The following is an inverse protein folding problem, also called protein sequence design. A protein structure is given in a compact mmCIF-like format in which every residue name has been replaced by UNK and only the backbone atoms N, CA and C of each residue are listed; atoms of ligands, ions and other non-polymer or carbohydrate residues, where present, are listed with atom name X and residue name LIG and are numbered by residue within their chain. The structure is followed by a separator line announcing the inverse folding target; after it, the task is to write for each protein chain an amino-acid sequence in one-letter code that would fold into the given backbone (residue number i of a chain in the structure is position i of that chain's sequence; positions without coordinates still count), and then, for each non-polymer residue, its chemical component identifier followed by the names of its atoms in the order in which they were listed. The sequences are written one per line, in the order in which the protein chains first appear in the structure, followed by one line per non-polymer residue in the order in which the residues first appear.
data_IF_149204964563
#
_entry.id   IF_149204964563
#
_cell.length_a   1.000
_cell.length_b   1.000
_cell.length_c   1.000
_cell.angle_alpha   90.00
_cell.angle_beta   90.00
_cell.angle_gamma   90.00
#
_symmetry.space_group_name_H-M   'P 1'
#
loop_
_entity.id
_entity.type
_entity.pdbx_description
1 polymer ?
#
# COMPACT_ATOMS: atom_id res chain seq x y z
N UNK A 1 4.72 15.92 -11.77
CA UNK A 1 3.41 14.76 -13.05
C UNK A 1 3.27 14.22 -12.01
N UNK A 2 1.80 14.22 -12.33
CA UNK A 2 1.02 13.19 -11.11
C UNK A 2 0.95 12.27 -12.50
N UNK A 3 0.32 10.77 -12.15
CA UNK A 3 0.45 9.70 -13.03
C UNK A 3 -1.20 9.59 -13.21
N UNK A 4 -1.72 10.62 -13.12
CA UNK A 4 -3.09 10.55 -13.58
C UNK A 4 -3.01 11.22 -15.10
N UNK A 5 -2.36 12.20 -14.94
CA UNK A 5 -1.90 13.34 -15.91
C UNK A 5 -1.45 12.60 -16.99
N UNK A 6 -0.50 11.68 -17.14
CA UNK A 6 0.54 10.99 -18.02
C UNK A 6 0.04 9.55 -18.68
N UNK A 7 -0.62 8.74 -17.61
CA UNK A 7 -1.64 7.55 -17.78
C UNK A 7 -3.19 7.71 -17.51
N UNK A 8 -3.56 6.67 -18.25
CA UNK A 8 -5.33 6.00 -18.07
C UNK A 8 -4.97 5.31 -16.80
N UNK A 9 -5.68 6.27 -16.18
CA UNK A 9 -5.94 5.49 -14.63
C UNK A 9 -7.87 5.08 -14.64
N UNK A 10 -7.65 3.76 -13.92
CA UNK A 10 -9.35 3.32 -13.76
C UNK A 10 -9.16 3.03 -12.02
N UNK A 11 -9.91 3.75 -11.58
CA UNK A 11 -10.39 2.88 -9.95
C UNK A 11 -11.78 1.90 -9.99
N UNK A 12 -11.71 0.60 -9.64
CA UNK A 12 -12.67 0.00 -9.36
C UNK A 12 -12.93 -0.48 -8.13
N UNK A 13 -13.89 -0.06 -7.83
CA UNK A 13 -14.87 -0.68 -6.48
C UNK A 13 -15.97 -0.93 -6.33
N UNK A 14 -16.46 -1.37 -4.92
CA UNK A 14 -17.89 -1.79 -4.64
C UNK A 14 -18.69 -0.67 -3.84
N UNK A 15 -17.93 0.34 -2.99
CA UNK A 15 -18.73 0.48 -1.98
C UNK A 15 -18.16 2.00 -2.02
N UNK A 16 -17.98 2.96 -3.35
CA UNK A 16 -18.29 4.21 -3.68
C UNK A 16 -19.41 5.18 -3.55
N UNK A 17 -19.78 5.94 -3.32
CA UNK A 17 -20.85 7.16 -3.51
C UNK A 17 -20.73 7.95 -3.80
N UNK A 18 -21.45 8.49 -4.90
CA UNK A 18 -20.66 10.20 -5.14
C UNK A 18 -20.58 10.54 -4.06
N UNK A 19 -21.21 10.56 -3.17
CA UNK A 19 -21.12 11.43 -1.74
C UNK A 19 -19.84 11.27 -1.05
N UNK A 20 -19.76 9.92 -0.78
CA UNK A 20 -17.97 9.74 -0.55
C UNK A 20 -16.90 9.94 -1.16
N UNK A 21 -17.36 9.76 -2.57
CA UNK A 21 -16.06 10.35 -3.60
C UNK A 21 -15.81 11.60 -3.65
N UNK A 22 -17.18 12.41 -4.31
CA UNK A 22 -17.05 14.20 -3.61
C UNK A 22 -16.34 14.37 -2.18
N UNK A 23 -16.62 14.04 -1.34
CA UNK A 23 -15.91 14.09 -0.07
C UNK A 23 -14.47 14.45 0.55
N UNK A 24 -13.98 13.18 -0.72
CA UNK A 24 -13.10 12.28 -0.28
C UNK A 24 -11.69 13.34 -0.98
N UNK A 25 -12.64 13.80 -2.58
CA UNK A 25 -11.73 14.81 -3.38
C UNK A 25 -11.66 16.10 -2.56
N UNK A 26 -12.77 16.63 -1.89
CA UNK A 26 -12.52 17.83 -1.60
C UNK A 26 -11.52 18.05 -0.27
N UNK A 27 -10.93 16.80 0.53
CA UNK A 27 -10.48 16.66 1.42
C UNK A 27 -8.83 16.56 0.69
N UNK A 28 -8.49 15.98 -0.92
CA UNK A 28 -7.05 15.72 -1.12
C UNK A 28 -6.52 17.35 -1.94
N UNK A 29 -5.82 17.90 -0.51
CA UNK A 29 -5.52 19.42 -0.44
C UNK A 29 -4.04 18.94 -1.66
N UNK A 30 -3.77 17.87 -1.14
CA UNK A 30 -2.11 17.07 -1.57
C UNK A 30 -2.06 16.96 -3.05
N UNK A 31 -3.23 16.85 -4.05
CA UNK A 31 -3.49 16.65 -5.30
C UNK A 31 -4.53 17.14 -5.61
N UNK A 32 -4.52 17.25 -6.80
CA UNK A 32 -6.03 17.65 -7.93
C UNK A 32 -6.57 16.38 -9.12
N UNK A 33 -7.32 15.74 -8.23
CA UNK A 33 -7.45 14.42 -9.03
C UNK A 33 -9.16 14.81 -9.91
N UNK A 34 -9.03 16.03 -10.20
CA UNK A 34 -10.40 16.51 -11.00
C UNK A 34 -9.70 17.51 -12.46
N UNK A 35 -10.42 17.52 -13.63
CA UNK A 35 -9.86 17.95 -14.53
C UNK A 35 -9.99 19.78 -14.93
N UNK A 36 -10.11 20.14 -15.74
CA UNK A 36 -10.37 21.33 -16.06
C UNK A 36 -12.15 21.81 -16.39
N UNK A 37 -12.73 20.36 -16.81
CA UNK A 37 -13.92 20.31 -17.02
C UNK A 37 -14.81 19.82 -15.82
N UNK A 38 -14.39 19.90 -14.48
CA UNK A 38 -15.17 19.47 -13.17
C UNK A 38 -15.05 17.93 -12.99
N UNK A 39 -14.72 17.04 -13.98
CA UNK A 39 -14.56 15.46 -14.18
C UNK A 39 -12.94 14.81 -13.47
N UNK A 40 -13.17 13.36 -12.63
CA UNK A 40 -12.31 12.70 -12.73
C UNK A 40 -11.30 12.84 -13.80
N UNK A 41 -9.63 12.57 -13.70
CA UNK A 41 -8.97 12.49 -14.26
C UNK A 41 -8.87 10.83 -14.76
N UNK A 42 -9.73 10.09 -14.09
CA UNK A 42 -9.94 8.40 -14.20
C UNK A 42 -11.24 7.93 -13.89
N UNK A 43 -11.30 6.64 -14.87
CA UNK A 43 -12.28 6.40 -14.92
C UNK A 43 -12.71 5.75 -13.31
N UNK A 44 -14.33 5.43 -12.85
CA UNK A 44 -14.92 4.99 -12.25
C UNK A 44 -15.70 3.82 -12.79
N UNK A 45 -15.11 2.73 -12.26
CA UNK A 45 -15.93 1.53 -12.20
C UNK A 45 -16.25 0.72 -11.09
N UNK A 46 -17.98 0.65 -11.03
CA UNK A 46 -18.58 -0.08 -10.19
C UNK A 46 -18.30 -1.71 -10.17
N UNK A 47 -17.88 -2.84 -9.49
CA UNK A 47 -17.86 -4.03 -9.88
C UNK A 47 -17.64 -4.57 -8.43
N UNK A 48 -18.34 -5.93 -8.62
CA UNK A 48 -18.77 -7.01 -7.92
C UNK A 48 -18.19 -8.18 -7.75
N UNK A 49 -17.77 -8.65 -8.90
CA UNK A 49 -17.19 -9.94 -9.38
C UNK A 49 -16.17 -9.97 -10.97
N UNK A 50 -16.55 -10.83 -11.35
CA UNK A 50 -15.27 -11.08 -12.64
C UNK A 50 -14.13 -9.85 -12.85
N UNK A 51 -13.27 -9.68 -11.93
CA UNK A 51 -12.47 -8.43 -11.32
C UNK A 51 -11.07 -8.47 -13.20
N UNK A 52 -10.95 -10.14 -13.41
CA UNK A 52 -10.15 -9.68 -15.02
C UNK A 52 -10.75 -9.41 -15.74
N UNK A 53 -11.74 -9.40 -16.25
CA UNK A 53 -12.72 -8.90 -17.16
C UNK A 53 -13.03 -7.35 -17.81
N UNK A 54 -12.20 -6.61 -16.56
CA UNK A 54 -12.15 -4.86 -16.73
C UNK A 54 -10.86 -4.61 -16.81
N UNK A 55 -9.78 -5.49 -16.81
CA UNK A 55 -8.45 -5.16 -16.24
C UNK A 55 -8.29 -4.92 -18.02
N UNK A 56 -7.97 -3.74 -18.55
CA UNK A 56 -7.48 -3.49 -19.78
C UNK A 56 -6.16 -3.04 -19.56
N UNK A 57 -5.67 -3.63 -21.28
CA UNK A 57 -4.24 -3.80 -20.95
C UNK A 57 -3.22 -2.17 -21.07
N UNK A 58 -2.03 -2.13 -20.36
CA UNK A 58 -1.43 -0.47 -20.46
C UNK A 58 -1.80 0.41 -19.64
N UNK A 59 -2.98 -0.03 -18.62
CA UNK A 59 -3.74 1.24 -17.51
C UNK A 59 -2.61 0.75 -16.49
N UNK A 60 -3.05 2.19 -15.51
CA UNK A 60 -2.84 1.76 -14.08
C UNK A 60 -4.48 1.79 -13.19
N UNK A 61 -4.71 0.06 -13.08
CA UNK A 61 -5.92 0.56 -12.52
C UNK A 61 -5.70 0.04 -10.75
N UNK A 62 -6.97 0.51 -10.21
CA UNK A 62 -6.84 0.34 -8.96
C UNK A 62 -7.61 -0.49 -8.62
N UNK A 63 -7.96 -1.98 -7.51
CA UNK A 63 -9.17 -2.35 -7.22
C UNK A 63 -9.57 -2.19 -5.54
N UNK A 64 -10.28 -1.67 -5.63
CA UNK A 64 -10.83 -1.57 -3.95
C UNK A 64 -12.32 -1.83 -3.88
N UNK A 65 -12.29 -2.57 -2.96
CA UNK A 65 -11.17 -3.99 -2.83
C UNK A 65 -11.92 -5.48 -3.59
N UNK A 66 -11.24 -6.45 -3.66
CA UNK A 66 -11.60 -7.89 -3.68
C UNK A 66 -12.61 -8.60 -3.04
N UNK A 67 -13.83 -8.44 -2.83
CA UNK A 67 -14.95 -8.76 -2.15
C UNK A 67 -14.78 -10.29 -2.96
N UNK A 68 -14.26 -11.37 -2.21
CA UNK A 68 -14.87 -12.84 -2.61
C UNK A 68 -15.71 -13.24 -1.32
N UNK A 69 -16.49 -14.35 -1.48
CA UNK A 69 -17.87 -14.80 -0.55
C UNK A 69 -16.33 -15.92 0.50
N UNK A 70 -16.69 -15.69 1.87
CA UNK A 70 -15.58 -16.94 3.13
C UNK A 70 -15.36 -18.38 2.24
N UNK A 71 -16.15 -18.88 1.88
CA UNK A 71 -15.90 -20.10 0.96
C UNK A 71 -15.07 -19.97 -0.27
N UNK A 72 -14.95 -18.99 -1.06
CA UNK A 72 -13.53 -18.99 -2.33
C UNK A 72 -12.73 -17.91 -1.92
N UNK A 73 -12.22 -17.66 -0.63
CA UNK A 73 -10.86 -17.30 -0.69
C UNK A 73 -9.76 -18.24 -1.10
N UNK A 74 -9.76 -19.32 -1.52
CA UNK A 74 -8.72 -19.98 -2.05
C UNK A 74 -8.73 -19.49 -3.66
N UNK A 75 -9.49 -19.20 -4.54
CA UNK A 75 -9.69 -18.44 -5.88
C UNK A 75 -9.15 -16.66 -6.14
N UNK A 76 -9.20 -16.74 -5.09
CA UNK A 76 -8.10 -14.96 -5.46
C UNK A 76 -6.53 -15.43 -5.88
N UNK A 77 -6.40 -16.69 -6.08
CA UNK A 77 -4.82 -16.54 -6.77
C UNK A 77 -5.10 -16.81 -8.09
N UNK A 78 -6.39 -17.67 -8.91
CA UNK A 78 -6.80 -17.49 -9.95
C UNK A 78 -7.20 -15.93 -10.57
N UNK A 79 -8.06 -15.23 -9.47
CA UNK A 79 -8.36 -14.22 -9.89
C UNK A 79 -6.96 -12.94 -10.08
N UNK A 80 -6.14 -13.20 -9.13
CA UNK A 80 -4.39 -12.40 -9.59
C UNK A 80 -4.14 -12.92 -10.72
N UNK A 81 -4.12 -14.07 -11.09
CA UNK A 81 -3.97 -14.77 -12.15
C UNK A 81 -4.27 -14.19 -13.89
N UNK A 82 -5.24 -14.26 -13.98
CA UNK A 82 -6.29 -13.71 -14.67
C UNK A 82 -6.48 -11.91 -14.88
N UNK A 83 -6.04 -11.51 -13.64
CA UNK A 83 -5.63 -10.12 -13.83
C UNK A 83 -4.32 -9.78 -14.39
N UNK A 84 -2.89 -10.69 -13.67
CA UNK A 84 -1.59 -10.50 -14.42
C UNK A 84 -1.55 -10.53 -15.80
N UNK A 85 -2.35 -11.50 -16.49
CA UNK A 85 -2.38 -12.08 -17.95
C UNK A 85 -2.88 -10.92 -18.89
N UNK A 86 -3.76 -9.92 -18.17
CA UNK A 86 -4.35 -8.92 -19.11
C UNK A 86 -3.45 -7.76 -18.54
N UNK A 87 -2.74 -7.42 -17.96
CA UNK A 87 -2.36 -6.01 -16.97
C UNK A 87 -1.31 -5.33 -18.36
N UNK A 88 -0.97 -6.25 -19.10
CA UNK A 88 0.48 -6.16 -20.40
C UNK A 88 1.27 -5.30 -19.85
N UNK A 89 2.01 -4.28 -20.07
CA UNK A 89 2.76 -3.33 -19.79
C UNK A 89 2.68 -2.20 -18.23
N UNK A 90 1.04 -2.56 -18.31
CA UNK A 90 0.59 -1.31 -16.99
C UNK A 90 0.77 -1.73 -15.82
N UNK A 91 -0.40 -1.91 -14.52
CA UNK A 91 0.19 -1.86 -13.68
C UNK A 91 -1.55 -1.87 -12.61
N UNK A 92 -1.41 -2.96 -12.01
CA UNK A 92 -2.35 -3.32 -11.05
C UNK A 92 -2.56 -3.06 -10.17
N UNK A 93 -2.87 -2.25 -9.08
CA UNK A 93 -2.53 -2.14 -7.37
C UNK A 93 -4.18 -3.02 -6.89
N UNK A 94 -4.14 -4.09 -6.29
CA UNK A 94 -5.11 -5.10 -5.65
C UNK A 94 -4.73 -4.91 -4.72
N UNK A 95 -6.14 -4.17 -3.88
CA UNK A 95 -6.43 -4.06 -2.05
C UNK A 95 -7.24 -5.27 -1.52
N UNK A 96 -6.42 -6.02 -0.58
CA UNK A 96 -7.05 -7.21 -0.25
C UNK A 96 -7.10 -6.74 1.52
N UNK A 97 -8.51 -7.45 1.85
CA UNK A 97 -8.85 -7.58 3.64
C UNK A 97 -7.82 -8.42 4.28
N UNK A 98 -7.71 -8.10 5.09
CA UNK A 98 -6.53 -9.06 5.82
C UNK A 98 -7.25 -8.87 7.73
N UNK A 99 -7.42 -10.52 8.40
CA UNK A 99 -7.73 -10.49 10.07
C UNK A 99 -6.86 -9.85 10.32
N UNK A 100 -7.52 -9.29 11.10
CA UNK A 100 -6.52 -8.55 12.48
C UNK A 100 -4.66 -9.02 12.84
N UNK A 101 -4.72 -9.78 13.32
CA UNK A 101 -3.61 -10.94 13.73
C UNK A 101 -2.79 -11.69 11.92
N UNK A 102 -3.53 -11.17 11.17
CA UNK A 102 -3.00 -11.93 9.87
C UNK A 102 -2.05 -10.73 9.39
N UNK A 103 -0.43 -11.37 9.03
CA UNK A 103 0.30 -10.77 8.07
C UNK A 103 0.34 -10.75 6.53
N UNK A 104 -0.82 -11.57 6.36
CA UNK A 104 -1.39 -11.58 5.23
C UNK A 104 -2.63 -11.36 4.69
N UNK A 105 -2.88 -10.69 3.22
CA UNK A 105 -3.96 -11.28 3.11
C UNK A 105 -4.56 -11.93 2.82
N UNK A 106 -6.17 -12.00 2.82
CA UNK A 106 -7.56 -13.16 2.10
C UNK A 106 -6.52 -13.88 1.12
N UNK A 107 -6.39 -15.08 1.09
CA UNK A 107 -5.44 -15.86 -0.36
C UNK A 107 -3.68 -16.33 0.49
N UNK A 108 -3.54 -15.51 1.49
CA UNK A 108 -2.25 -16.16 2.07
C UNK A 108 -0.88 -15.90 1.27
N UNK A 109 -0.20 -16.98 1.37
CA UNK A 109 1.23 -17.11 0.47
C UNK A 109 1.07 -16.94 -1.21
N UNK A 110 -0.30 -17.34 -1.70
CA UNK A 110 -0.47 -17.61 -3.31
C UNK A 110 -0.81 -16.18 -3.74
N UNK A 111 -1.07 -15.26 -2.77
CA UNK A 111 -1.03 -13.95 -2.92
C UNK A 111 0.58 -13.08 -3.10
N UNK A 112 1.29 -13.15 -2.02
CA UNK A 112 2.43 -12.81 -1.87
C UNK A 112 3.28 -13.58 -3.05
N UNK A 113 3.09 -14.72 -3.83
CA UNK A 113 4.13 -15.14 -4.77
C UNK A 113 3.64 -14.58 -6.16
N UNK A 114 2.66 -14.65 -6.28
CA UNK A 114 2.11 -13.68 -7.84
C UNK A 114 2.29 -12.04 -7.92
N UNK A 115 2.28 -11.27 -7.27
CA UNK A 115 2.58 -10.00 -6.78
C UNK A 115 4.22 -10.06 -6.98
N UNK A 116 4.30 -8.68 -7.55
CA UNK A 116 5.62 -7.91 -7.95
C UNK A 116 6.10 -7.12 -6.88
N UNK A 117 5.39 -6.28 -6.13
CA UNK A 117 5.27 -6.02 -4.73
C UNK A 117 4.06 -6.46 -4.25
N UNK A 118 4.38 -6.65 -2.43
CA UNK A 118 3.44 -7.26 -1.60
C UNK A 118 3.82 -6.33 -0.39
N UNK A 119 2.81 -5.58 0.13
CA UNK A 119 2.60 -4.19 1.20
C UNK A 119 1.61 -5.05 1.74
N UNK A 120 2.04 -5.27 3.38
CA UNK A 120 0.89 -5.22 4.44
C UNK A 120 0.79 -3.91 5.17
N UNK A 121 -0.35 -3.26 5.56
CA UNK A 121 -0.52 -2.22 5.78
C UNK A 121 -0.97 -2.65 7.51
N UNK A 122 -0.87 -2.18 8.33
CA UNK A 122 -1.64 -2.23 9.73
C UNK A 122 -1.48 -0.55 10.20
N UNK A 123 -2.48 -0.63 11.80
CA UNK A 123 -2.46 0.99 11.83
C UNK A 123 -1.26 1.19 12.26
N UNK A 124 -0.70 2.56 11.67
CA UNK A 124 0.22 3.60 11.46
C UNK A 124 1.40 2.70 11.26
N UNK A 125 1.89 1.44 10.42
CA UNK A 125 2.73 0.82 9.86
C UNK A 125 2.18 0.16 8.32
N UNK A 126 3.40 0.01 7.58
CA UNK A 126 3.34 -0.72 6.55
C UNK A 126 4.78 -1.35 6.46
N UNK A 127 4.39 -2.53 6.27
CA UNK A 127 5.57 -3.65 5.73
C UNK A 127 5.88 -3.86 4.27
N UNK A 128 7.22 -4.10 4.09
CA UNK A 128 7.43 -4.66 2.80
C UNK A 128 7.42 -5.99 2.66
N UNK A 129 6.51 -7.04 2.08
CA UNK A 129 6.44 -8.39 2.44
C UNK A 129 7.74 -8.65 1.28
N UNK A 130 7.01 -8.44 0.35
CA UNK A 130 7.76 -8.97 -0.96
C UNK A 130 7.92 -7.85 -1.88
N UNK A 131 9.15 -7.75 -2.47
CA UNK A 131 9.57 -6.83 -3.73
C UNK A 131 10.39 -7.89 -4.29
N UNK A 132 9.95 -8.23 -5.90
CA UNK A 132 10.77 -8.86 -6.86
C UNK A 132 11.94 -8.29 -7.69
N UNK A 133 11.99 -7.08 -7.95
CA UNK A 133 12.71 -6.35 -8.60
C UNK A 133 12.99 -4.81 -7.66
N UNK A 134 14.20 -4.46 -7.54
CA UNK A 134 14.43 -3.41 -6.51
C UNK A 134 16.01 -2.89 -7.07
N UNK A 135 16.18 -1.38 -7.53
CA UNK A 135 17.51 -0.90 -7.99
C UNK A 135 18.90 -0.66 -6.74
N UNK A 136 18.68 0.14 -5.91
CA UNK A 136 19.66 0.13 -5.19
C UNK A 136 19.61 -0.83 -3.61
N UNK A 137 17.98 -0.97 -2.67
CA UNK A 137 18.47 -1.56 -2.04
C UNK A 137 17.47 -2.61 -1.42
N UNK A 138 17.40 -3.32 -1.09
CA UNK A 138 16.78 -4.78 -0.96
C UNK A 138 15.83 -4.18 0.09
N UNK A 139 14.32 -3.65 0.03
CA UNK A 139 13.51 -3.36 0.66
C UNK A 139 12.90 -4.55 1.61
N UNK A 140 12.67 -5.87 1.22
CA UNK A 140 11.70 -6.90 1.66
C UNK A 140 12.69 -6.99 3.34
N UNK A 141 11.43 -7.10 3.92
CA UNK A 141 10.72 -7.20 5.78
C UNK A 141 11.34 -5.61 6.02
N UNK A 142 11.36 -4.72 5.49
CA UNK A 142 11.66 -2.86 5.90
C UNK A 142 10.09 -2.74 6.25
N UNK A 143 9.88 -1.87 7.39
CA UNK A 143 9.19 -1.49 8.04
C UNK A 143 8.59 0.14 7.99
N UNK A 144 7.96 0.68 7.57
CA UNK A 144 7.46 1.92 7.83
C UNK A 144 6.47 2.50 8.52
N UNK A 145 6.09 3.31 9.62
CA UNK A 145 5.21 4.33 10.33
C UNK A 145 4.85 5.37 9.23
N UNK A 146 3.36 5.50 9.18
CA UNK A 146 2.59 6.81 8.90
C UNK A 146 1.59 7.38 9.65
N UNK A 147 1.40 8.17 9.34
CA UNK A 147 0.30 8.86 9.70
C UNK A 147 -0.93 9.16 8.88
N UNK A 148 -2.26 8.58 9.47
CA UNK A 148 -3.10 8.92 8.20
C UNK A 148 -3.80 10.33 8.58
N UNK A 149 -3.37 11.59 7.34
CA UNK A 149 -4.07 13.10 8.00
C UNK A 149 -5.32 13.09 7.04
N UNK A 150 -5.91 14.84 6.86
CA UNK A 150 -6.66 15.35 6.17
C UNK A 150 -8.38 14.58 5.52
N UNK A 151 -8.36 13.69 6.81
CA UNK A 151 -9.62 13.03 7.46
C UNK A 151 -9.42 11.43 6.26
N UNK A 152 -8.62 11.09 6.01
CA UNK A 152 -8.04 9.82 5.49
C UNK A 152 -7.86 9.12 4.33
N UNK A 153 -7.38 10.85 3.58
CA UNK A 153 -6.63 11.09 2.22
C UNK A 153 -5.18 11.09 1.84
N UNK A 154 -4.85 11.22 3.32
CA UNK A 154 -3.01 10.86 2.95
C UNK A 154 -2.24 10.55 4.08
N UNK A 155 -1.29 9.98 3.37
CA UNK A 155 -0.13 9.57 4.04
C UNK A 155 0.56 10.40 4.54
N UNK A 156 1.36 10.60 5.88
CA UNK A 156 1.68 11.79 6.22
C UNK A 156 3.36 10.74 6.86
N UNK A 157 4.01 11.64 7.37
CA UNK A 157 4.86 11.37 8.48
C UNK A 157 5.82 9.45 8.35
N UNK A 158 5.88 9.43 6.58
CA UNK A 158 6.39 8.07 6.11
C UNK A 158 7.65 8.05 6.70
N UNK A 159 8.17 7.16 7.68
CA UNK A 159 9.37 7.22 8.39
C UNK A 159 9.53 5.72 8.57
N UNK A 160 11.26 5.01 8.06
CA UNK A 160 11.66 4.15 8.19
C UNK A 160 11.45 3.77 10.05
N UNK A 161 11.12 2.40 10.07
CA UNK A 161 10.81 1.67 11.66
C UNK A 161 11.73 0.44 11.89
N UNK A 162 12.21 0.30 13.35
CA UNK A 162 12.53 -0.88 13.49
C UNK A 162 11.93 -2.04 14.73
N UNK A 163 12.09 -3.14 14.92
CA UNK A 163 11.73 -3.78 15.99
C UNK A 163 12.49 -3.12 17.13
N UNK A 164 11.90 -2.17 18.30
CA UNK A 164 12.12 -1.97 19.53
C UNK A 164 13.04 -3.24 20.09
N UNK A 165 14.39 -2.81 20.66
CA UNK A 165 15.44 -3.33 21.32
C UNK A 165 14.81 -4.16 22.63
N UNK A 166 13.93 -3.52 23.27
CA UNK A 166 13.49 -4.16 24.71
C UNK A 166 12.51 -5.15 24.31
N UNK A 167 11.36 -4.70 23.71
CA UNK A 167 10.29 -5.65 23.65
C UNK A 167 10.45 -6.73 22.10
N UNK A 168 11.48 -6.61 21.24
CA UNK A 168 11.80 -7.49 20.38
C UNK A 168 10.55 -7.54 19.74
N UNK A 169 9.70 -6.52 19.27
CA UNK A 169 8.64 -6.71 18.47
C UNK A 169 7.45 -6.90 19.45
N UNK A 170 7.23 -7.54 20.02
CA UNK A 170 5.73 -7.91 20.56
C UNK A 170 5.01 -6.52 21.76
N UNK A 171 5.66 -5.30 21.74
CA UNK A 171 4.95 -4.54 22.15
C UNK A 171 4.95 -4.59 23.99
N UNK A 172 5.78 -5.82 24.16
CA UNK A 172 5.07 -6.11 25.70
C UNK A 172 6.89 -6.69 26.40
N UNK A 173 6.74 -6.55 27.53
CA UNK A 173 8.40 -6.72 28.82
C UNK A 173 7.72 -7.28 29.55
N UNK A 174 7.49 -8.39 30.37
CA UNK A 174 7.36 -9.10 30.78
C UNK A 174 6.34 -9.21 31.01
N UNK A 175 4.99 -8.92 30.35
CA UNK A 175 3.16 -9.12 30.45
C UNK A 175 2.77 -7.67 30.36
N UNK A 176 3.47 -6.14 30.79
CA UNK A 176 3.87 -5.13 30.91
C UNK A 176 3.75 -4.37 29.62
N UNK A 177 3.10 -3.37 29.16
CA UNK A 177 3.71 -2.71 27.87
C UNK A 177 4.74 -2.21 28.24
N UNK A 178 5.30 -2.25 27.05
CA UNK A 178 6.74 -1.56 26.42
C UNK A 178 6.79 -0.59 26.89
N UNK A 179 7.26 0.11 27.70
CA UNK A 179 8.20 1.60 27.46
C UNK A 179 8.75 2.12 27.06
N UNK A 180 9.83 1.64 26.20
CA UNK A 180 10.38 2.63 25.02
C UNK A 180 9.80 2.26 24.10
N UNK A 181 8.74 1.32 23.33
CA UNK A 181 7.63 1.45 22.16
C UNK A 181 6.74 1.90 22.81
N UNK A 182 6.28 2.30 24.10
CA UNK A 182 4.95 2.52 24.28
C UNK A 182 3.59 1.38 23.96
N UNK A 183 4.34 0.39 23.72
CA UNK A 183 3.01 -0.95 23.51
C UNK A 183 3.52 -0.64 21.91
N UNK A 184 3.28 -0.10 20.52
CA UNK A 184 3.82 -0.33 19.86
C UNK A 184 4.61 -1.43 19.01
N UNK A 185 5.71 -1.66 19.77
CA UNK A 185 6.85 -3.23 19.35
C UNK A 185 7.81 -2.50 18.76
N UNK A 186 7.75 -1.58 17.56
CA UNK A 186 8.50 -0.63 16.97
C UNK A 186 8.84 1.14 17.18
N UNK A 187 10.18 1.20 16.78
CA UNK A 187 11.04 2.37 17.24
C UNK A 187 11.58 2.81 15.93
N UNK A 188 11.37 4.08 15.76
CA UNK A 188 11.59 4.79 14.25
C UNK A 188 13.21 4.68 14.44
N UNK A 189 13.73 4.24 13.33
CA UNK A 189 15.36 4.14 13.07
C UNK A 189 16.21 5.28 12.72
N UNK A 190 16.77 5.80 13.78
CA UNK A 190 17.89 6.59 13.79
C UNK A 190 18.52 6.87 13.06
N UNK A 191 19.06 7.31 11.93
CA UNK A 191 19.99 7.79 10.81
C UNK A 191 21.27 8.46 12.01
N UNK A 192 22.31 7.22 11.48
CA UNK A 192 23.32 7.46 12.24
C UNK A 192 23.83 9.00 11.17
N UNK A 193 24.35 9.69 12.41
CA UNK A 193 24.63 11.10 11.21
C UNK A 193 25.55 10.79 10.41
N UNK A 194 25.37 11.20 9.30
CA UNK A 194 26.31 11.45 8.26
C UNK A 194 27.53 11.77 8.68
N UNK A 195 28.54 11.01 9.00
CA UNK A 195 30.40 11.94 9.41
C UNK A 195 30.13 12.49 7.58
N UNK A 196 30.21 13.45 7.79
CA UNK A 196 30.95 14.81 6.36
C UNK A 196 32.66 14.08 6.67
N UNK A 197 32.74 13.78 5.93
CA UNK A 197 34.50 13.68 5.35
C UNK A 197 34.58 14.94 4.52
N UNK A 198 35.00 15.91 5.00
CA UNK A 198 35.78 16.96 4.67
C UNK A 198 36.23 16.26 3.35
N UNK A 199 36.65 16.72 2.04
CA UNK A 199 37.69 15.92 1.17
C UNK A 199 38.92 17.06 1.22
N UNK A 200 39.94 15.80 1.21
CA UNK A 200 41.41 16.33 1.69
C UNK A 200 41.56 16.83 0.53
N UNK A 201 41.68 18.27 -0.08
CA UNK A 201 42.29 18.33 -0.90
C UNK A 201 43.64 18.00 -1.06
N UNK A 202 43.89 17.15 -2.09
CA UNK A 202 45.33 16.42 -2.53
C UNK A 202 45.69 18.21 -3.03
N UNK A 203 46.75 18.79 -2.93
CA UNK A 203 47.45 19.60 -3.62
C UNK A 203 48.60 19.14 -4.47
#
# INVERSE_FOLDING_TARGET
WENMDNYPCVLMGNEYTPVKFKRRISRMTWNNPIDENGKPKFELIRRLENWADIVEPDKITIIDWIALPANELYNIGHVIQGIQSKVGNGIALIVLQKDEASNLGRGRAFSEELSSLYLTIDKGRMTVRKAKEWFTHDPNREVYGFDITNGGVEFNNIRPLAKCFDCKGSGQVKGNECFTCHGTGYIEKIKPKEVTKEPELDF
#
